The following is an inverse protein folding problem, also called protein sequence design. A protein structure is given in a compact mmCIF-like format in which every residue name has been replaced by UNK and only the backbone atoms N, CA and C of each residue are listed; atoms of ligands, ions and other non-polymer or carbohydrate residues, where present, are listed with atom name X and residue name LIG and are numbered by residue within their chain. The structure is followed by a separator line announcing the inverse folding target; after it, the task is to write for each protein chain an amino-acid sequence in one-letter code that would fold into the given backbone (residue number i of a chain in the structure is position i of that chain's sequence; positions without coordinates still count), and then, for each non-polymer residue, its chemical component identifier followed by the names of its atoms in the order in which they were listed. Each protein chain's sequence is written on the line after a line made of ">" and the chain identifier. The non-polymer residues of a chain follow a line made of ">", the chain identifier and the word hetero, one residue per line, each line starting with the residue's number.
data_IF_974723790744
#
_entry.id   IF_974723790744
#
_cell.length_a   1.000
_cell.length_b   1.000
_cell.length_c   1.000
_cell.angle_alpha   90.00
_cell.angle_beta   90.00
_cell.angle_gamma   90.00
#
_symmetry.space_group_name_H-M   'P 1'
#
loop_
_entity.id
_entity.type
_entity.pdbx_description
1 polymer ?
#
# COMPACT_ATOMS: atom_id res chain seq x y z
N UNK A 1 -2.25 6.78 27.57
CA UNK A 1 -2.76 7.41 26.43
C UNK A 1 -1.50 7.99 25.50
N UNK A 2 -0.74 8.73 26.65
CA UNK A 2 0.84 9.59 25.76
C UNK A 2 1.11 8.49 24.35
N UNK A 3 1.50 7.51 24.70
CA UNK A 3 2.44 6.29 23.68
C UNK A 3 1.48 6.02 22.95
N UNK A 4 0.23 5.60 23.34
CA UNK A 4 -0.79 5.54 22.34
C UNK A 4 -0.89 6.71 20.99
N UNK A 5 -1.35 7.56 21.73
CA UNK A 5 -1.45 8.79 20.52
C UNK A 5 -0.30 8.98 19.72
N UNK A 6 0.78 8.89 20.56
CA UNK A 6 1.99 8.99 19.52
C UNK A 6 2.55 7.66 18.55
N UNK A 7 2.08 6.47 19.15
CA UNK A 7 2.04 5.45 17.64
C UNK A 7 1.36 5.52 16.45
N UNK A 8 -0.40 6.14 17.03
CA UNK A 8 -1.59 6.67 15.87
C UNK A 8 -1.05 7.43 15.12
N UNK A 9 -0.56 8.56 15.77
CA UNK A 9 0.11 9.41 14.70
C UNK A 9 1.06 9.20 13.84
N UNK A 10 2.48 8.40 14.82
CA UNK A 10 3.35 8.55 13.46
C UNK A 10 2.92 6.96 12.54
N UNK A 11 1.98 6.00 12.80
CA UNK A 11 1.61 5.21 11.94
C UNK A 11 0.74 5.93 10.91
N UNK A 12 -0.50 6.86 11.19
CA UNK A 12 -0.82 7.61 9.95
C UNK A 12 0.21 8.27 8.83
N UNK A 13 1.25 8.97 9.71
CA UNK A 13 2.25 9.64 8.78
C UNK A 13 2.78 8.64 7.87
N UNK A 14 3.58 7.69 8.57
CA UNK A 14 3.84 6.61 8.04
C UNK A 14 3.18 6.36 6.47
N UNK A 15 1.96 6.05 7.07
CA UNK A 15 0.89 5.22 5.81
C UNK A 15 0.44 6.65 4.56
N UNK A 16 0.49 7.95 5.45
CA UNK A 16 0.44 8.87 4.38
C UNK A 16 1.45 9.11 3.19
N UNK A 17 2.77 8.64 3.78
CA UNK A 17 4.28 8.69 3.18
C UNK A 17 3.82 7.36 2.04
N UNK A 18 3.04 6.22 2.40
CA UNK A 18 3.14 5.07 1.34
C UNK A 18 1.99 5.63 0.29
N UNK A 19 1.04 6.10 0.56
CA UNK A 19 0.18 6.64 -0.03
C UNK A 19 0.50 7.51 -1.30
N UNK A 20 1.44 8.59 -0.77
CA UNK A 20 2.02 9.93 -1.68
C UNK A 20 2.71 9.36 -2.73
N UNK A 21 3.34 8.20 -1.69
CA UNK A 21 4.39 7.11 -2.71
C UNK A 21 3.85 6.50 -4.32
N UNK A 22 2.31 5.69 -3.52
CA UNK A 22 1.52 5.17 -4.64
C UNK A 22 1.24 6.06 -6.20
N UNK A 23 0.54 6.76 -5.46
CA UNK A 23 -0.18 7.92 -5.74
C UNK A 23 0.82 8.25 -6.76
N UNK A 24 2.40 9.26 -6.79
CA UNK A 24 3.64 9.22 -7.34
C UNK A 24 3.75 8.31 -8.76
N UNK A 25 3.74 7.14 -8.28
CA UNK A 25 4.11 5.97 -9.08
C UNK A 25 3.07 5.83 -10.02
N UNK A 26 1.99 6.19 -9.76
CA UNK A 26 0.53 5.98 -10.47
C UNK A 26 0.75 6.88 -11.36
N UNK A 27 0.79 8.33 -11.13
CA UNK A 27 1.12 9.47 -11.90
C UNK A 27 2.09 9.53 -12.79
N UNK A 28 3.47 8.53 -12.38
CA UNK A 28 4.05 8.89 -13.09
C UNK A 28 4.37 7.67 -14.26
N UNK A 29 3.45 6.63 -13.94
CA UNK A 29 3.09 5.59 -15.09
C UNK A 29 1.52 6.16 -16.16
N UNK A 30 1.11 6.66 -15.47
CA UNK A 30 -0.23 7.61 -16.38
C UNK A 30 0.03 8.49 -16.42
N UNK A 31 0.89 9.59 -16.77
CA UNK A 31 1.45 10.32 -17.50
C UNK A 31 2.79 10.18 -18.44
N UNK A 32 3.06 8.89 -18.47
CA UNK A 32 4.05 7.89 -19.45
C UNK A 32 2.67 7.49 -20.44
N UNK A 33 2.06 7.16 -19.89
CA UNK A 33 0.96 6.50 -21.03
C UNK A 33 -0.13 7.64 -21.69
N UNK A 34 -0.55 8.79 -20.48
CA UNK A 34 -1.53 9.55 -21.27
C UNK A 34 -0.59 10.27 -22.70
N UNK A 35 0.38 10.29 -22.78
CA UNK A 35 1.28 10.44 -23.88
C UNK A 35 0.70 9.78 -25.33
N UNK A 36 0.29 8.64 -24.96
CA UNK A 36 -0.75 8.19 -26.18
C UNK A 36 -2.41 8.77 -26.65
N UNK A 37 -3.36 8.90 -25.48
CA UNK A 37 -4.88 8.85 -25.30
C UNK A 37 -5.12 10.30 -24.54
N UNK A 38 -6.12 11.32 -24.59
CA UNK A 38 -6.13 12.78 -24.68
C UNK A 38 -6.44 12.59 -23.05
N UNK A 39 -6.33 14.19 -22.44
CA UNK A 39 -6.00 14.06 -21.06
C UNK A 39 -7.40 13.88 -20.02
N UNK A 40 -6.93 13.51 -18.99
CA UNK A 40 -8.02 13.43 -18.47
C UNK A 40 -9.16 14.78 -17.67
N UNK A 41 -10.03 14.67 -17.46
CA UNK A 41 -10.95 15.89 -16.67
C UNK A 41 -10.35 15.83 -15.40
N UNK A 42 -10.03 17.21 -14.76
CA UNK A 42 -9.71 17.32 -13.07
C UNK A 42 -10.76 16.78 -12.65
N UNK A 43 -12.10 16.58 -12.62
CA UNK A 43 -13.06 16.16 -12.23
C UNK A 43 -12.81 14.75 -11.92
N UNK A 44 -12.51 13.90 -12.66
CA UNK A 44 -11.92 12.42 -12.81
C UNK A 44 -11.00 12.04 -11.25
N UNK A 45 -9.47 12.92 -11.42
CA UNK A 45 -8.29 13.10 -10.68
C UNK A 45 -9.02 13.08 -9.51
N UNK A 46 -9.67 13.90 -9.09
CA UNK A 46 -10.17 14.27 -7.69
C UNK A 46 -10.72 13.22 -7.35
N UNK A 47 -11.89 12.48 -8.46
CA UNK A 47 -12.74 11.52 -7.47
C UNK A 47 -11.39 10.32 -7.18
N UNK A 48 -10.99 10.01 -8.50
CA UNK A 48 -9.68 9.04 -8.31
C UNK A 48 -8.55 8.96 -6.93
N UNK A 49 -8.85 10.15 -6.48
CA UNK A 49 -8.01 10.67 -5.65
C UNK A 49 -8.14 10.55 -4.21
N UNK A 50 -9.76 10.84 -3.74
CA UNK A 50 -10.19 10.76 -2.56
C UNK A 50 -10.75 9.31 -2.50
N UNK A 51 -11.11 8.56 -3.24
CA UNK A 51 -11.42 6.95 -3.54
C UNK A 51 -10.18 6.43 -2.99
N UNK A 52 -9.02 6.68 -3.55
CA UNK A 52 -7.75 6.10 -2.70
C UNK A 52 -7.84 6.10 -1.33
N UNK A 53 -7.81 7.72 -1.64
CA UNK A 53 -7.57 8.04 0.50
C UNK A 53 -8.73 7.42 1.13
N UNK A 54 -9.23 6.99 0.53
CA UNK A 54 -10.26 6.11 1.74
C UNK A 54 -10.25 5.06 1.29
N UNK A 55 -9.97 3.71 0.55
CA UNK A 55 -9.01 2.90 0.98
C UNK A 55 -7.78 2.83 1.70
N UNK A 56 -7.14 3.35 1.57
CA UNK A 56 -5.82 3.46 1.99
C UNK A 56 -5.93 3.83 3.62
N UNK A 57 -6.82 4.94 4.38
CA UNK A 57 -7.57 4.99 5.78
C UNK A 57 -7.96 3.83 6.08
N UNK A 58 -8.94 2.99 5.03
CA UNK A 58 -9.38 1.58 5.55
C UNK A 58 -8.24 0.87 5.96
N UNK A 59 -7.14 0.27 5.21
CA UNK A 59 -5.87 -0.22 5.04
C UNK A 59 -5.02 0.16 6.25
N UNK A 60 -5.12 1.36 6.63
CA UNK A 60 -4.66 2.11 7.77
C UNK A 60 -4.87 1.31 9.37
N UNK A 61 -6.69 1.60 8.97
CA UNK A 61 -7.29 1.20 10.37
C UNK A 61 -7.55 -0.15 10.85
N UNK A 62 -7.48 -0.89 9.17
CA UNK A 62 -7.80 -2.04 9.80
C UNK A 62 -6.90 -3.23 9.70
N UNK A 63 -5.00 -2.93 8.83
CA UNK A 63 -4.36 -3.50 8.91
C UNK A 63 -3.27 -2.60 9.41
N UNK A 64 -2.69 -1.92 9.13
CA UNK A 64 -1.67 -1.21 9.27
C UNK A 64 -1.52 -0.44 10.76
N UNK A 65 -2.48 0.04 11.62
CA UNK A 65 -2.51 0.55 12.67
C UNK A 65 -1.89 -0.82 13.65
N UNK A 66 -3.36 -1.66 13.61
CA UNK A 66 -3.39 -2.94 14.69
C UNK A 66 -1.87 -3.16 14.56
N UNK A 67 -0.68 -3.64 13.54
CA UNK A 67 0.11 -4.22 13.25
C UNK A 67 1.15 -3.41 13.89
N UNK A 68 1.09 -1.73 13.81
CA UNK A 68 1.94 -0.82 14.61
C UNK A 68 1.83 -0.96 16.08
N UNK A 69 1.12 -1.09 16.52
CA UNK A 69 0.53 -0.85 17.71
C UNK A 69 1.20 -2.06 18.78
N UNK A 70 0.97 -3.60 18.20
CA UNK A 70 1.35 -4.59 18.35
C UNK A 70 2.90 -5.22 18.27
N UNK A 71 3.67 -4.31 17.40
CA UNK A 71 4.51 -4.77 17.28
C UNK A 71 5.99 -3.79 18.45
N UNK A 72 6.64 -4.06 19.01
CA UNK A 72 7.94 -3.29 20.10
C UNK A 72 8.49 -2.52 19.43
N UNK A 73 8.69 -0.97 19.79
CA UNK A 73 9.76 -0.30 19.39
C UNK A 73 10.79 -0.45 19.26
N UNK A 74 11.14 -1.89 19.88
CA UNK A 74 12.38 -2.36 20.43
C UNK A 74 12.84 -3.28 19.50
N UNK A 75 11.41 -3.95 18.58
CA UNK A 75 11.67 -5.36 17.79
C UNK A 75 12.87 -5.02 16.49
N UNK A 76 13.40 -6.33 16.47
CA UNK A 76 14.25 -6.38 15.30
C UNK A 76 13.61 -6.40 13.86
N UNK A 77 12.51 -6.65 13.92
CA UNK A 77 11.11 -6.29 13.06
C UNK A 77 11.14 -4.85 12.33
N UNK A 78 11.36 -3.91 12.99
CA UNK A 78 11.16 -2.66 12.53
C UNK A 78 12.61 -1.90 12.18
N UNK A 79 13.78 -3.21 11.97
CA UNK A 79 14.47 -2.70 11.20
C UNK A 79 14.17 -1.76 9.98
N UNK A 80 14.28 -0.69 9.06
CA UNK A 80 14.18 -0.26 7.75
C UNK A 80 14.18 -1.33 7.05
N UNK A 81 15.14 -2.16 6.23
CA UNK A 81 14.90 -2.87 5.57
C UNK A 81 13.85 -4.09 5.50
N UNK A 82 14.29 -4.85 6.96
CA UNK A 82 12.73 -5.71 7.43
C UNK A 82 11.83 -5.45 7.08
N UNK A 83 11.41 -4.27 7.71
CA UNK A 83 9.98 -3.20 7.55
C UNK A 83 9.29 -3.12 6.44
N UNK A 84 10.35 -2.62 5.72
CA UNK A 84 10.21 -2.75 4.00
C UNK A 84 9.40 -3.88 3.39
N UNK A 85 10.53 -5.27 3.51
CA UNK A 85 10.07 -6.54 2.73
C UNK A 85 8.77 -6.77 3.59
N UNK A 86 8.37 -6.81 4.73
CA UNK A 86 7.43 -7.47 5.84
C UNK A 86 6.26 -6.54 4.94
N UNK A 87 6.48 -4.90 4.57
CA UNK A 87 5.16 -4.16 4.03
C UNK A 87 4.78 -4.72 2.78
N UNK A 88 6.19 -5.45 1.41
CA UNK A 88 5.84 -5.14 0.98
C UNK A 88 5.17 -6.36 0.83
N UNK A 89 5.47 -7.96 1.41
CA UNK A 89 5.03 -9.13 1.28
C UNK A 89 3.56 -9.11 1.97
N UNK A 90 3.69 -8.59 2.67
CA UNK A 90 1.87 -8.40 3.06
C UNK A 90 1.10 -7.16 1.92
N UNK A 91 1.07 -6.77 2.04
CA UNK A 91 0.49 -5.61 0.70
C UNK A 91 0.32 -7.14 -0.40
N UNK A 92 1.68 -7.92 -1.16
CA UNK A 92 1.43 -8.25 -2.02
C UNK A 92 0.59 -9.86 -1.62
N UNK A 93 0.48 -10.48 -0.44
CA UNK A 93 -0.13 -11.07 0.00
C UNK A 93 -1.66 -11.05 0.01
N UNK A 94 -1.81 -10.12 -0.06
CA UNK A 94 -3.59 -9.21 0.38
C UNK A 94 -4.19 -9.10 -0.96
N UNK A 95 -3.42 -8.68 -1.63
CA UNK A 95 -3.72 -8.43 -3.13
C UNK A 95 -3.71 -9.32 -3.65
N UNK A 96 -3.00 -10.55 -3.77
CA UNK A 96 -2.67 -12.20 -4.39
C UNK A 96 -4.11 -12.39 -3.88
N UNK A 97 -4.45 -12.58 -2.68
CA UNK A 97 -5.71 -13.22 -2.13
C UNK A 97 -6.66 -12.34 -2.76
N UNK A 98 -6.99 -11.31 -3.03
CA UNK A 98 -8.36 -10.39 -3.60
C UNK A 98 -7.98 -10.79 -4.86
N UNK A 99 -6.75 -11.13 -5.57
CA UNK A 99 -6.99 -11.54 -7.15
C UNK A 99 -7.61 -13.05 -7.61
N UNK A 100 -6.98 -13.59 -6.07
CA UNK A 100 -7.20 -15.39 -6.18
C UNK A 100 -9.29 -15.36 -5.80
N UNK A 101 -9.60 -14.73 -5.24
CA UNK A 101 -11.14 -14.41 -5.09
C UNK A 101 -12.01 -14.20 -6.33
N UNK A 102 -11.20 -13.15 -6.93
CA UNK A 102 -11.50 -12.89 -8.34
C UNK A 102 -11.67 -13.61 -9.30
N UNK A 103 -10.59 -14.31 -9.54
CA UNK A 103 -10.40 -15.65 -10.90
C UNK A 103 -11.58 -16.48 -10.01
N UNK A 104 -11.46 -16.98 -8.76
CA UNK A 104 -12.58 -17.62 -8.53
C UNK A 104 -14.30 -17.71 -8.67
N UNK A 105 -14.50 -16.24 -8.73
CA UNK A 105 -15.55 -15.77 -9.09
C UNK A 105 -15.76 -16.16 -10.70
N UNK A 106 -15.13 -16.21 -11.43
CA UNK A 106 -15.02 -16.11 -12.93
C UNK A 106 -15.00 -17.51 -13.66
N UNK A 107 -14.52 -18.11 -12.76
CA UNK A 107 -14.47 -19.88 -12.82
C UNK A 107 -15.81 -20.24 -13.46
N UNK A 108 -16.56 -19.51 -13.09
CA UNK A 108 -18.27 -20.40 -13.36
C UNK A 108 -18.64 -19.76 -14.35
N UNK A 109 -18.13 -18.98 -15.26
CA UNK A 109 -18.08 -18.78 -16.64
C UNK A 109 -17.26 -18.86 -17.99
N UNK A 110 -15.99 -19.50 -17.24
CA UNK A 110 -14.46 -19.52 -18.38
C UNK A 110 -13.89 -20.60 -17.73
N UNK A 111 -12.48 -20.75 -19.12
CA UNK A 111 -11.40 -20.94 -18.66
C UNK A 111 -10.79 -20.46 -17.89
N UNK A 112 -10.27 -21.68 -16.80
CA UNK A 112 -9.07 -20.63 -15.80
C UNK A 112 -7.59 -20.12 -16.77
N UNK A 113 -7.70 -20.10 -17.75
CA UNK A 113 -6.41 -19.42 -18.43
C UNK A 113 -7.07 -17.43 -18.64
N UNK A 114 -7.91 -17.92 -19.19
CA UNK A 114 -9.07 -16.71 -19.62
C UNK A 114 -9.52 -15.97 -18.26
N UNK A 115 -9.97 -16.85 -17.44
CA UNK A 115 -9.88 -15.64 -16.21
C UNK A 115 -8.56 -15.58 -15.55
N UNK A 116 -7.12 -15.87 -15.46
CA UNK A 116 -6.24 -15.35 -15.39
C UNK A 116 -5.52 -13.82 -15.86
N UNK A 117 -5.86 -14.34 -17.36
CA UNK A 117 -5.53 -13.28 -18.23
C UNK A 117 -6.32 -12.19 -18.17
N UNK A 118 -7.61 -12.42 -17.83
CA UNK A 118 -8.94 -11.01 -17.59
C UNK A 118 -8.47 -10.39 -15.93
N UNK A 119 -8.21 -11.10 -14.99
CA UNK A 119 -7.68 -10.30 -13.72
C UNK A 119 -6.63 -9.86 -14.40
N UNK A 120 -5.33 -10.01 -14.54
CA UNK A 120 -3.73 -9.57 -15.21
C UNK A 120 -3.77 -8.45 -16.36
N UNK A 121 -5.26 -8.22 -16.37
CA UNK A 121 -5.40 -7.30 -17.94
C UNK A 121 -4.85 -6.36 -17.20
N UNK A 122 -4.30 -5.30 -18.31
CA UNK A 122 -2.64 -4.39 -17.87
C UNK A 122 -2.81 -3.30 -17.15
N UNK A 123 -4.40 -3.25 -16.76
CA UNK A 123 -4.73 -1.93 -15.62
C UNK A 123 -4.28 -2.43 -13.80
N UNK A 124 -4.47 -4.01 -13.90
CA UNK A 124 -4.90 -4.50 -12.58
C UNK A 124 -2.86 -4.92 -12.41
N UNK A 125 -1.81 -4.95 -12.89
CA UNK A 125 -0.54 -5.15 -12.83
C UNK A 125 -0.12 -3.43 -11.72
N UNK A 126 -0.35 -2.59 -12.48
CA UNK A 126 0.25 -1.32 -11.93
C UNK A 126 -0.67 -1.12 -10.86
N UNK A 127 -1.85 -1.32 -10.67
CA UNK A 127 -2.79 -1.47 -8.72
C UNK A 127 -2.10 -2.64 -8.02
N UNK A 128 -1.81 -3.83 -8.45
CA UNK A 128 -0.75 -4.71 -7.63
C UNK A 128 0.30 -4.10 -7.21
N UNK A 129 1.73 -3.34 -8.00
CA UNK A 129 2.48 -2.80 -7.31
C UNK A 129 2.69 -1.54 -7.00
N UNK A 130 1.83 -0.64 -7.47
CA UNK A 130 1.43 0.45 -6.13
C UNK A 130 0.86 0.44 -4.81
N UNK A 131 0.58 -0.68 -4.69
CA UNK A 131 -0.27 -1.67 -3.08
C UNK A 131 1.11 -1.69 -2.51
N UNK A 132 2.24 -2.44 -3.21
CA UNK A 132 2.95 -2.79 -2.72
C UNK A 132 4.00 -1.84 -2.24
N UNK A 133 4.21 -1.19 -3.18
CA UNK A 133 5.22 0.17 -2.60
C UNK A 133 4.16 1.03 -1.72
N UNK A 134 3.00 0.85 -1.70
CA UNK A 134 2.48 1.71 -0.22
C UNK A 134 2.87 0.41 0.82
N UNK A 135 2.60 -0.57 0.59
CA UNK A 135 3.28 -1.06 1.96
C UNK A 135 4.12 -1.00 2.77
N UNK A 136 5.63 -0.96 1.66
CA UNK A 136 6.97 -1.01 2.07
C UNK A 136 7.78 0.42 2.35
N UNK A 137 6.80 1.51 1.58
CA UNK A 137 6.95 3.01 2.10
C UNK A 137 6.48 3.03 3.11
N UNK A 138 5.34 2.69 3.29
CA UNK A 138 4.89 3.02 4.80
C UNK A 138 5.57 2.63 5.94
N UNK A 139 6.39 0.78 5.94
CA UNK A 139 6.41 0.26 7.11
C UNK A 139 8.04 0.79 7.15
N UNK A 140 8.57 1.33 6.30
CA UNK A 140 10.23 2.09 5.95
C UNK A 140 9.99 3.27 6.56
N UNK A 141 8.75 3.91 5.87
CA UNK A 141 8.96 5.64 6.76
C UNK A 141 8.87 5.35 8.41
N UNK A 142 7.82 4.57 8.97
CA UNK A 142 7.25 3.77 9.98
C UNK A 142 8.73 3.81 10.89
N UNK A 143 9.58 2.59 10.52
CA UNK A 143 10.82 2.24 11.28
C UNK A 143 11.58 3.72 11.31
N UNK A 144 11.71 4.33 9.87
CA UNK A 144 12.86 5.54 10.34
C UNK A 144 12.47 6.66 11.35
N UNK A 145 10.95 6.73 11.38
CA UNK A 145 10.25 7.74 12.25
C UNK A 145 11.01 7.41 14.45
N UNK A 146 11.16 6.30 14.55
CA UNK A 146 12.10 5.77 15.28
C UNK A 146 13.23 5.65 15.31
N UNK A 147 14.08 5.52 14.62
CA UNK A 147 15.33 5.89 14.30
C UNK A 147 15.93 6.79 15.63
N UNK A 148 16.01 7.91 16.16
CA UNK A 148 16.33 8.56 17.48
C UNK A 148 16.23 7.86 18.75
N UNK A 149 14.98 7.12 19.35
CA UNK A 149 15.01 6.33 20.43
C UNK A 149 16.07 4.62 20.08
N UNK A 150 16.61 4.20 19.35
CA UNK A 150 16.46 2.64 19.12
C UNK A 150 18.23 3.20 19.65
N UNK A 151 18.62 4.40 18.73
CA UNK A 151 19.88 4.84 18.96
C UNK A 151 20.78 5.42 20.32
N UNK A 152 19.58 5.75 21.40
CA UNK A 152 20.18 6.17 22.48
C UNK A 152 20.03 5.61 23.73
N UNK A 153 20.13 3.91 23.78
CA UNK A 153 20.81 3.04 24.62
C UNK A 153 22.42 2.82 23.95
N UNK A 154 23.58 2.50 24.73
CA UNK A 154 25.17 2.10 24.44
C UNK A 154 25.04 0.93 23.89
#
# INVERSE_FOLDING_TARGET
>A
MKTFLRKMKLSFLAMLCGWIACNIAWWAGAVLAARAVMPPHTDDIVLITAWTAIVVLAAWLAVFLPVDLCVNDRSKLRRPLTAALCGFLSAFIIVAGVFAIAVSSLFEYQSLMESIWRALDKAALPYALGTCATGTVAAWTRALMDKPNRNQIP
#
